data_IF_376775948906
#
_entry.id   IF_376775948906
#
_cell.length_a   1.000
_cell.length_b   1.000
_cell.length_c   1.000
_cell.angle_alpha   90.00
_cell.angle_beta   90.00
_cell.angle_gamma   90.00
#
_symmetry.space_group_name_H-M   'P 1'
#
loop_
_entity.id
_entity.type
_entity.pdbx_description
1 polymer ?
#
# COMPACT_ATOMS: atom_id res chain seq x y z
N UNK A 1 -1.37 -22.28 1.22
CA UNK A 1 -0.36 -22.40 2.05
C UNK A 1 -1.31 -22.32 3.15
N UNK A 2 -1.05 -23.07 4.73
CA UNK A 2 -1.98 -22.95 5.66
C UNK A 2 -2.42 -22.11 6.56
N UNK A 3 -2.89 -21.70 6.78
CA UNK A 3 -3.62 -21.16 8.22
C UNK A 3 -2.76 -20.43 9.18
N UNK A 4 -1.76 -21.85 9.50
CA UNK A 4 -0.55 -21.68 10.20
C UNK A 4 0.41 -20.92 10.03
N UNK A 5 0.81 -20.68 8.65
CA UNK A 5 2.14 -19.58 8.72
C UNK A 5 1.41 -17.88 8.43
N UNK A 6 0.00 -18.15 8.13
CA UNK A 6 -0.63 -16.76 8.81
C UNK A 6 -0.91 -16.43 10.12
N UNK A 7 -0.93 -17.01 11.20
CA UNK A 7 -1.00 -17.35 12.37
C UNK A 7 0.48 -17.20 13.13
N UNK A 8 1.68 -17.89 12.20
CA UNK A 8 2.89 -17.14 12.63
C UNK A 8 3.24 -15.69 12.53
N UNK A 9 2.80 -15.20 11.21
CA UNK A 9 3.40 -14.33 10.69
C UNK A 9 2.57 -13.17 11.67
N UNK A 10 1.23 -12.99 11.79
CA UNK A 10 0.38 -12.14 13.13
C UNK A 10 1.24 -12.31 14.26
N UNK A 11 1.93 -13.72 14.46
CA UNK A 11 2.38 -13.43 16.08
C UNK A 11 3.71 -12.68 15.75
N UNK A 12 4.58 -12.39 14.88
CA UNK A 12 5.17 -12.40 14.57
C UNK A 12 5.19 -10.72 14.81
N UNK A 13 4.36 -9.83 14.00
CA UNK A 13 4.03 -8.80 14.31
C UNK A 13 3.42 -7.99 15.61
N UNK A 14 2.83 -9.21 16.41
CA UNK A 14 1.98 -8.23 17.63
C UNK A 14 3.63 -8.81 18.61
N UNK A 15 4.57 -9.98 18.30
CA UNK A 15 6.08 -9.57 19.08
C UNK A 15 6.84 -8.06 18.69
N UNK A 16 7.15 -7.92 17.85
CA UNK A 16 8.06 -7.35 17.11
C UNK A 16 7.48 -5.76 17.48
N UNK A 17 6.11 -5.58 17.57
CA UNK A 17 5.69 -4.03 17.58
C UNK A 17 4.76 -4.36 19.33
N UNK A 18 5.46 -5.59 20.00
CA UNK A 18 4.94 -5.01 21.00
C UNK A 18 5.46 -3.86 22.41
N UNK A 19 4.39 -3.29 23.07
CA UNK A 19 4.89 -1.71 23.53
C UNK A 19 5.24 -0.63 22.64
N UNK A 20 4.80 -0.88 21.40
CA UNK A 20 5.09 0.83 20.31
C UNK A 20 3.86 1.30 21.10
N UNK A 21 3.80 2.83 21.75
CA UNK A 21 2.76 3.63 21.80
C UNK A 21 3.24 4.58 20.40
N UNK A 22 2.16 5.38 20.62
CA UNK A 22 2.21 6.82 19.45
C UNK A 22 2.68 7.57 19.80
N UNK A 23 2.78 7.94 20.78
CA UNK A 23 3.56 9.37 21.68
C UNK A 23 2.70 10.58 21.08
N UNK A 24 3.32 11.43 20.51
CA UNK A 24 3.90 12.55 19.74
C UNK A 24 2.70 12.46 18.47
N UNK A 25 2.96 10.99 17.98
CA UNK A 25 2.67 10.79 16.44
C UNK A 25 1.59 11.50 15.93
N UNK A 26 0.89 11.45 14.63
CA UNK A 26 -0.57 11.46 13.96
C UNK A 26 -1.56 10.19 13.85
N UNK A 27 -2.18 10.30 14.88
CA UNK A 27 -3.40 9.40 15.37
C UNK A 27 -4.24 8.97 13.88
N UNK A 28 -4.87 8.17 14.25
CA UNK A 28 -5.66 7.43 12.98
C UNK A 28 -6.85 8.57 12.38
N UNK A 29 -7.69 9.06 13.70
CA UNK A 29 -9.07 9.86 13.48
C UNK A 29 -8.05 11.37 12.52
N UNK A 30 -7.20 11.38 13.36
CA UNK A 30 -6.12 12.68 13.25
C UNK A 30 -5.88 12.85 11.50
N UNK A 31 -5.13 12.27 11.31
CA UNK A 31 -4.75 11.62 9.51
C UNK A 31 -6.32 12.13 8.98
N UNK A 32 -7.41 11.12 9.03
CA UNK A 32 -8.60 11.55 8.70
C UNK A 32 -8.56 12.95 8.40
N UNK A 33 -8.64 13.78 9.29
CA UNK A 33 -9.10 15.20 9.69
C UNK A 33 -7.47 16.21 8.43
N UNK A 34 -6.63 15.61 8.77
CA UNK A 34 -5.51 16.13 7.88
C UNK A 34 -6.43 16.20 6.32
N UNK A 35 -6.53 14.78 5.52
CA UNK A 35 -7.03 14.70 4.69
C UNK A 35 -8.00 15.04 4.16
N UNK A 36 -9.17 15.78 4.96
CA UNK A 36 -10.45 16.07 4.92
C UNK A 36 -9.65 18.41 4.73
N UNK A 37 -8.63 18.54 5.54
CA UNK A 37 -8.15 19.59 5.09
C UNK A 37 -8.51 20.56 6.65
N UNK A 38 -8.65 19.97 7.50
CA UNK A 38 -9.71 20.23 8.81
C UNK A 38 -8.63 20.80 9.57
N UNK A 39 -9.00 22.04 10.89
CA UNK A 39 -8.38 22.89 11.99
C UNK A 39 -7.38 21.73 12.50
N UNK A 40 -6.53 22.30 13.12
CA UNK A 40 -6.01 22.48 14.72
C UNK A 40 -6.95 21.83 15.81
N UNK A 41 -7.97 22.42 15.55
CA UNK A 41 -8.97 22.24 16.34
C UNK A 41 -9.46 20.92 16.41
N UNK A 42 -9.92 20.47 15.56
CA UNK A 42 -10.71 19.49 14.70
C UNK A 42 -9.49 18.26 15.04
N UNK A 43 -8.14 18.04 14.32
CA UNK A 43 -6.74 17.69 14.79
C UNK A 43 -6.95 17.14 16.29
N UNK A 44 -7.01 17.77 17.14
CA UNK A 44 -6.80 18.15 18.81
C UNK A 44 -7.93 17.14 19.37
N UNK A 45 -9.00 17.43 18.37
CA UNK A 45 -11.04 16.63 18.76
C UNK A 45 -10.41 15.55 18.29
N UNK A 46 -10.30 14.79 17.38
CA UNK A 46 -10.46 13.61 16.89
C UNK A 46 -9.27 12.47 17.20
N UNK A 47 -7.75 13.33 17.79
CA UNK A 47 -6.64 12.63 18.65
C UNK A 47 -7.27 12.01 20.14
N UNK A 48 -8.10 13.18 20.66
CA UNK A 48 -8.44 12.83 21.78
C UNK A 48 -9.41 11.90 22.02
N UNK A 49 -10.12 11.11 20.98
CA UNK A 49 -10.62 9.91 20.45
C UNK A 49 -10.16 8.40 20.20
N UNK A 50 -8.44 9.11 19.75
CA UNK A 50 -8.16 7.28 19.25
C UNK A 50 -7.26 6.89 20.22
N UNK A 51 -6.97 5.31 19.91
CA UNK A 51 -6.03 4.77 21.27
C UNK A 51 -4.67 4.82 20.27
N UNK A 52 -4.05 5.33 21.43
CA UNK A 52 -2.57 5.73 21.16
C UNK A 52 -1.63 5.01 22.17
N UNK A 53 -1.68 4.12 23.10
CA UNK A 53 -1.20 3.16 23.87
C UNK A 53 -1.02 1.97 23.36
N UNK A 54 -2.17 1.17 22.68
CA UNK A 54 -1.57 -0.23 21.82
C UNK A 54 -2.56 -0.18 20.76
N UNK A 55 -1.58 -0.30 20.04
CA UNK A 55 -2.09 -0.26 18.34
C UNK A 55 -2.96 -1.76 18.43
N UNK A 56 -2.76 -2.62 19.50
CA UNK A 56 -3.46 -4.07 19.39
C UNK A 56 -5.27 -3.42 19.72
N UNK A 57 -5.20 -2.84 20.54
CA UNK A 57 -6.92 -2.30 20.72
C UNK A 57 -7.44 -1.14 19.66
N UNK A 58 -6.83 -1.07 18.58
CA UNK A 58 -7.14 -0.29 16.95
C UNK A 58 -8.41 -1.32 17.12
N UNK A 59 -9.43 -1.25 16.66
CA UNK A 59 -10.93 -1.95 16.27
C UNK A 59 -10.63 -1.95 14.55
N UNK A 60 -10.81 -3.66 14.54
CA UNK A 60 -10.80 -3.77 12.58
C UNK A 60 -11.50 -3.07 12.15
N UNK A 61 -13.05 -2.69 12.62
CA UNK A 61 -13.51 -1.65 11.90
C UNK A 61 -13.21 -0.14 11.63
N UNK A 62 -12.38 -0.12 12.16
CA UNK A 62 -11.73 1.70 12.40
C UNK A 62 -10.38 1.14 10.98
N UNK A 63 -9.64 0.13 11.31
CA UNK A 63 -8.99 -0.05 10.66
C UNK A 63 -9.38 -0.08 8.98
N UNK A 64 -11.04 -0.54 8.77
CA UNK A 64 -11.40 -1.00 7.77
C UNK A 64 -12.46 0.66 6.98
N UNK A 65 -12.93 1.40 7.82
CA UNK A 65 -13.40 2.83 7.80
C UNK A 65 -12.42 3.56 7.26
N UNK A 66 -10.92 3.80 7.64
CA UNK A 66 -9.81 5.05 7.43
C UNK A 66 -8.63 4.52 6.55
N UNK A 67 -9.14 3.86 5.46
CA UNK A 67 -8.08 3.04 4.48
C UNK A 67 -7.42 4.02 4.08
N UNK A 68 -7.39 5.22 3.61
CA UNK A 68 -6.27 6.09 2.93
C UNK A 68 -5.49 7.12 4.01
N UNK A 69 -5.40 6.92 5.36
CA UNK A 69 -4.63 7.60 6.53
C UNK A 69 -3.32 7.80 6.24
N UNK A 70 -2.80 6.42 5.75
CA UNK A 70 -1.52 6.13 6.06
C UNK A 70 -0.47 7.19 5.40
N UNK A 71 -0.60 7.68 4.44
CA UNK A 71 -0.25 8.45 3.81
C UNK A 71 0.05 9.90 4.59
N UNK A 72 -0.83 10.17 5.56
CA UNK A 72 -0.75 11.87 6.28
C UNK A 72 -0.22 11.41 7.56
N UNK A 73 0.49 9.58 8.05
CA UNK A 73 1.38 10.20 9.02
C UNK A 73 2.61 10.52 9.06
N UNK A 74 3.24 10.75 10.26
CA UNK A 74 4.63 10.88 10.42
C UNK A 74 4.93 9.80 10.72
N UNK A 75 6.62 9.00 11.08
CA UNK A 75 7.04 8.21 11.33
C UNK A 75 6.61 7.42 12.53
N UNK A 76 6.21 8.21 13.56
CA UNK A 76 5.87 7.51 14.94
C UNK A 76 4.32 7.21 14.82
N UNK A 77 3.30 7.95 14.05
CA UNK A 77 2.09 7.64 13.52
C UNK A 77 1.99 6.03 12.69
N UNK A 78 3.06 5.80 11.51
CA UNK A 78 3.56 4.74 10.87
C UNK A 78 3.79 3.58 11.99
N UNK A 79 4.82 3.61 12.69
CA UNK A 79 4.87 3.06 13.23
C UNK A 79 3.98 2.20 14.15
N UNK A 80 3.14 3.16 14.49
CA UNK A 80 2.02 2.60 15.79
C UNK A 80 1.19 1.96 14.42
N UNK A 81 0.88 2.31 13.61
CA UNK A 81 -1.03 2.26 13.28
C UNK A 81 -0.41 0.83 12.31
N UNK A 82 0.78 0.74 11.33
CA UNK A 82 1.68 -0.10 10.32
C UNK A 82 1.03 -1.50 11.01
N UNK A 83 2.08 -1.97 12.05
CA UNK A 83 1.25 -3.09 12.36
C UNK A 83 -0.54 -3.72 12.68
N UNK A 84 -1.28 -2.85 12.88
CA UNK A 84 -2.80 -2.71 13.04
C UNK A 84 -2.98 -2.83 11.80
N UNK A 85 -3.10 -2.77 10.61
CA UNK A 85 -2.84 -2.84 9.12
C UNK A 85 -2.80 -3.84 8.65
N UNK A 86 -1.12 -4.05 9.21
CA UNK A 86 -0.97 -5.47 8.71
C UNK A 86 -2.00 -6.45 9.41
N UNK A 87 -2.65 -6.73 10.59
CA UNK A 87 -2.90 -7.34 11.35
C UNK A 87 -4.34 -8.08 10.58
N UNK A 88 -4.93 -6.79 10.25
CA UNK A 88 -6.06 -6.50 9.55
C UNK A 88 -6.15 -7.26 8.21
N UNK A 89 -5.12 -7.07 7.30
CA UNK A 89 -5.17 -7.79 6.04
C UNK A 89 -5.09 -8.86 6.40
N UNK A 90 -4.23 -9.81 7.06
CA UNK A 90 -4.09 -11.01 7.35
C UNK A 90 -5.14 -11.64 7.74
N UNK A 91 -6.40 -11.20 8.86
CA UNK A 91 -7.21 -11.01 9.10
C UNK A 91 -8.38 -11.15 8.67
N UNK A 92 -8.64 -10.31 7.43
CA UNK A 92 -9.58 -9.70 6.27
C UNK A 92 -9.48 -10.06 4.97
N UNK A 93 -8.56 -10.48 4.64
CA UNK A 93 -8.06 -10.59 3.02
C UNK A 93 -9.46 -10.87 2.55
N UNK A 94 -10.30 -12.50 2.95
CA UNK A 94 -11.04 -12.83 2.37
C UNK A 94 -12.98 -12.37 2.20
N UNK A 95 -12.32 -11.42 3.63
CA UNK A 95 -14.09 -11.32 3.37
C UNK A 95 -14.20 -9.73 3.69
N UNK A 96 -13.30 -8.82 3.76
CA UNK A 96 -13.47 -7.10 3.48
C UNK A 96 -13.08 -6.34 2.41
N UNK A 97 -14.25 -5.83 1.66
CA UNK A 97 -13.49 -5.45 -0.03
C UNK A 97 -12.59 -3.55 0.74
N UNK A 98 -12.67 -3.69 1.82
CA UNK A 98 -11.95 -2.04 2.18
C UNK A 98 -10.36 -2.55 1.38
N UNK A 99 -10.08 -0.93 0.90
CA UNK A 99 -8.81 -0.75 0.29
C UNK A 99 -7.37 -0.68 1.45
N UNK A 100 -7.91 -1.11 2.45
CA UNK A 100 -7.13 -1.08 4.18
C UNK A 100 -5.82 -1.82 4.01
N UNK A 101 -5.82 -2.78 3.15
CA UNK A 101 -5.45 -3.63 2.69
C UNK A 101 -3.99 -3.91 1.91
N UNK A 102 -4.35 -2.56 0.59
CA UNK A 102 -4.01 -2.19 -0.66
C UNK A 102 -3.33 -1.05 -0.54
N UNK A 103 -3.80 0.03 0.80
CA UNK A 103 -2.90 1.05 1.40
C UNK A 103 -1.33 0.32 2.50
N UNK A 104 -2.14 -1.03 3.38
CA UNK A 104 -0.73 -1.11 4.06
C UNK A 104 0.56 -1.92 2.72
N UNK A 105 -0.10 -2.42 2.00
CA UNK A 105 0.62 -3.07 0.79
C UNK A 105 1.23 -1.98 0.26
N UNK A 106 0.94 -1.28 -0.13
CA UNK A 106 1.04 0.04 -1.72
C UNK A 106 2.57 0.68 -0.29
N UNK A 107 2.25 0.80 1.09
CA UNK A 107 3.02 1.57 2.00
C UNK A 107 4.33 1.07 2.44
N UNK A 108 4.26 -0.81 2.31
CA UNK A 108 5.31 -1.34 2.34
C UNK A 108 5.68 -1.56 1.01
N UNK A 109 5.58 -1.18 -0.08
CA UNK A 109 6.02 -1.07 -1.35
C UNK A 109 6.74 -0.37 -1.84
N UNK A 110 6.21 0.72 -1.31
CA UNK A 110 6.55 2.24 -2.22
C UNK A 110 8.37 2.91 -1.98
N UNK A 111 9.33 2.35 -2.53
CA UNK A 111 10.71 2.70 -2.63
C UNK A 111 10.65 3.67 -1.45
N UNK A 112 10.26 5.11 -1.23
CA UNK A 112 10.47 6.05 -0.77
C UNK A 112 9.84 5.94 1.00
N UNK A 113 9.20 4.98 0.71
CA UNK A 113 8.29 4.43 2.15
C UNK A 113 9.32 3.69 2.62
N UNK A 114 9.87 2.72 2.27
CA UNK A 114 10.64 1.35 2.39
C UNK A 114 11.88 2.48 3.13
N UNK A 115 12.67 3.79 2.12
CA UNK A 115 13.58 4.25 2.54
C UNK A 115 13.68 4.86 4.47
N UNK A 116 12.04 5.53 4.27
CA UNK A 116 11.94 6.39 5.19
C UNK A 116 11.99 5.61 6.72
N UNK A 117 11.06 4.10 6.65
CA UNK A 117 10.78 3.40 7.47
C UNK A 117 11.95 2.37 8.32
N UNK A 118 13.04 2.29 7.40
CA UNK A 118 14.16 1.57 7.50
C UNK A 118 14.79 2.55 8.70
N UNK A 119 15.21 3.85 8.48
CA UNK A 119 15.46 4.33 9.68
C UNK A 119 15.19 4.26 11.07
N UNK A 120 14.13 3.97 11.21
CA UNK A 120 13.54 4.20 12.72
C UNK A 120 12.58 3.02 12.96
N UNK A 121 12.66 1.73 12.15
CA UNK A 121 12.18 0.76 12.55
C UNK A 121 13.34 -0.24 13.32
N UNK A 122 13.31 -1.32 14.32
CA UNK A 122 13.92 -2.05 14.96
C UNK A 122 14.25 -3.16 13.91
N UNK A 123 15.05 -4.36 14.09
CA UNK A 123 14.99 -5.65 13.16
C UNK A 123 14.28 -6.21 13.27
N UNK A 124 13.65 -6.54 14.32
CA UNK A 124 12.59 -7.32 14.39
C UNK A 124 11.37 -7.16 13.91
N UNK A 125 11.56 -5.78 13.93
CA UNK A 125 9.94 -4.99 13.21
C UNK A 125 10.53 -5.33 11.47
N UNK A 126 11.49 -4.86 11.01
CA UNK A 126 11.68 -5.50 9.50
C UNK A 126 11.61 -6.71 9.18
N UNK A 127 11.79 -7.59 10.61
CA UNK A 127 11.84 -8.76 10.00
C UNK A 127 9.85 -9.35 9.89
N UNK A 128 9.50 -8.80 10.87
CA UNK A 128 7.77 -8.95 10.87
C UNK A 128 7.21 -8.24 9.30
N UNK A 129 7.62 -7.11 9.20
CA UNK A 129 7.45 -6.73 7.92
C UNK A 129 7.56 -7.63 6.63
N UNK A 130 8.42 -8.31 6.45
CA UNK A 130 9.28 -9.14 5.55
C UNK A 130 7.97 -10.22 5.31
N UNK A 131 8.01 -11.06 6.91
CA UNK A 131 6.90 -12.05 6.79
C UNK A 131 5.42 -11.77 6.10
N UNK A 132 4.93 -10.35 6.52
CA UNK A 132 3.92 -9.71 6.03
C UNK A 132 3.92 -10.27 4.30
N UNK A 133 4.79 -9.51 3.75
CA UNK A 133 5.25 -8.82 2.59
C UNK A 133 5.09 -11.30 1.88
N UNK A 134 6.19 -11.51 2.25
CA UNK A 134 6.26 -13.05 2.19
C UNK A 134 4.38 -13.52 1.96
N UNK A 135 3.99 -13.23 2.71
CA UNK A 135 2.42 -13.68 2.92
C UNK A 135 1.96 -13.17 1.84
N UNK A 136 1.57 -11.88 1.13
CA UNK A 136 1.08 -10.92 0.41
C UNK A 136 1.71 -11.57 -1.32
N UNK A 137 2.96 -12.17 -1.26
CA UNK A 137 3.54 -12.51 -2.46
C UNK A 137 2.95 -13.96 -3.02
N UNK A 138 2.23 -14.32 -1.69
CA UNK A 138 2.10 -16.01 -2.20
C UNK A 138 0.59 -15.51 -2.44
N UNK A 139 -0.60 -14.92 -2.03
CA UNK A 139 -1.36 -14.80 -1.58
C UNK A 139 -2.19 -13.59 -2.80
N UNK A 140 -2.44 -13.78 -4.30
CA UNK A 140 -3.08 -13.06 -5.04
C UNK A 140 -4.19 -12.01 -4.55
N UNK A 141 -4.65 -12.27 -3.46
CA UNK A 141 -5.85 -11.68 -3.23
C UNK A 141 -5.61 -10.14 -1.96
N UNK A 142 -4.25 -10.26 -1.37
CA UNK A 142 -4.11 -9.81 -0.56
C UNK A 142 -3.11 -8.25 -1.58
N UNK A 143 -3.59 -8.40 -2.86
CA UNK A 143 -3.06 -6.83 -3.49
C UNK A 143 -1.85 -6.63 -3.57
N UNK A 144 -1.71 -6.11 -4.39
CA UNK A 144 -0.27 -6.27 -5.74
C UNK A 144 0.31 -6.94 -6.57
N UNK A 145 1.20 -6.54 -7.16
CA UNK A 145 1.67 -7.78 -8.39
C UNK A 145 2.54 -8.93 -7.18
N UNK A 146 2.63 -9.68 -8.12
CA UNK A 146 3.93 -10.61 -7.21
C UNK A 146 5.34 -9.69 -7.50
N UNK A 147 5.73 -9.00 -8.22
CA UNK A 147 6.73 -8.48 -8.91
C UNK A 147 6.79 -7.49 -7.92
N UNK A 148 6.15 -6.60 -7.87
CA UNK A 148 5.74 -4.90 -6.77
C UNK A 148 6.68 -5.85 -5.40
N UNK A 149 5.90 -6.68 -4.88
CA UNK A 149 6.31 -7.22 -3.44
C UNK A 149 7.90 -7.48 -3.49
N UNK A 150 7.95 -8.24 -4.94
CA UNK A 150 9.05 -8.99 -4.68
C UNK A 150 10.46 -7.90 -4.91
N UNK A 151 10.48 -6.87 -5.41
CA UNK A 151 11.26 -5.50 -5.45
C UNK A 151 11.62 -5.37 -3.57
N UNK A 152 9.82 -4.85 -3.15
CA UNK A 152 10.01 -4.67 -1.60
C UNK A 152 10.48 -5.44 -1.02
N UNK A 153 10.64 -6.57 -1.03
CA UNK A 153 10.98 -7.46 0.07
C UNK A 153 12.90 -7.62 -0.17
N UNK A 154 13.36 -7.31 -1.45
CA UNK A 154 14.95 -7.21 -2.40
C UNK A 154 15.27 -5.65 -1.53
N UNK A 155 14.02 -4.32 -1.25
CA UNK A 155 14.81 -3.44 -1.01
C UNK A 155 14.83 -3.62 0.78
N UNK A 156 14.15 -4.17 1.15
CA UNK A 156 13.98 -4.29 2.46
C UNK A 156 14.74 -5.16 3.66
N UNK A 157 15.67 -6.19 2.63
CA UNK A 157 17.09 -6.60 2.94
C UNK A 157 17.89 -6.46 2.68
N UNK A 158 17.70 -4.78 2.23
CA UNK A 158 19.33 -3.95 2.15
C UNK A 158 19.61 -3.73 0.74
N UNK A 159 18.96 -4.16 -0.59
CA UNK A 159 19.22 -4.05 -2.15
C UNK A 159 19.20 -2.85 -2.86
N UNK A 160 20.04 -1.86 -2.72
CA UNK A 160 19.35 -0.81 -3.15
C UNK A 160 19.43 -0.81 -4.48
N UNK A 161 19.57 -1.79 -5.65
CA UNK A 161 19.29 -2.14 -6.59
C UNK A 161 17.63 -2.13 -6.74
N UNK A 162 17.20 -2.57 -5.90
CA UNK A 162 15.28 -2.93 -6.13
C UNK A 162 14.63 -1.22 -5.89
N UNK A 163 15.29 -0.88 -5.32
CA UNK A 163 14.71 0.89 -5.19
C UNK A 163 15.01 1.56 -6.30
N UNK A 164 16.07 1.19 -7.28
CA UNK A 164 16.18 1.91 -8.61
C UNK A 164 15.14 1.13 -9.70
N UNK A 165 15.07 -0.30 -9.43
CA UNK A 165 14.17 -0.87 -10.56
C UNK A 165 12.87 -0.47 -9.78
N UNK A 166 12.13 -0.74 -9.08
CA UNK A 166 11.12 -0.30 -8.90
C UNK A 166 10.64 1.24 -8.94
N UNK A 167 11.27 2.29 -9.29
CA UNK A 167 11.33 3.49 -9.45
C UNK A 167 11.31 3.60 -10.74
N UNK A 168 12.12 3.42 -11.43
CA UNK A 168 12.39 2.48 -13.24
C UNK A 168 10.54 2.23 -13.58
N UNK A 169 10.43 0.67 -12.65
CA UNK A 169 8.86 0.88 -13.46
C UNK A 169 7.82 1.59 -13.26
N UNK A 170 7.97 2.54 -12.38
CA UNK A 170 6.66 3.64 -11.21
C UNK A 170 6.77 4.59 -12.46
N UNK A 171 7.96 4.84 -13.11
CA UNK A 171 7.88 6.06 -13.83
C UNK A 171 7.68 5.48 -15.26
N UNK A 172 7.63 3.94 -15.80
CA UNK A 172 7.30 3.62 -16.88
C UNK A 172 5.59 3.45 -16.80
N UNK A 173 4.96 2.62 -15.39
CA UNK A 173 3.95 3.29 -15.62
C UNK A 173 3.12 4.40 -15.57
N UNK A 174 3.89 5.82 -14.97
CA UNK A 174 3.23 6.70 -15.13
C UNK A 174 3.39 7.40 -16.80
N UNK A 175 4.55 7.39 -17.28
CA UNK A 175 4.34 7.59 -18.73
C UNK A 175 3.42 6.92 -19.23
N UNK A 176 3.17 5.56 -19.33
CA UNK A 176 2.32 5.24 -19.67
C UNK A 176 0.92 5.13 -19.53
N UNK A 177 0.09 5.82 -18.14
CA UNK A 177 -0.93 6.00 -18.25
C UNK A 177 -0.86 7.67 -19.06
N UNK A 178 -0.04 8.53 -18.93
CA UNK A 178 -0.12 10.11 -19.66
C UNK A 178 -0.22 9.40 -20.98
N UNK A 179 0.60 8.61 -21.82
CA UNK A 179 -0.16 8.17 -23.30
C UNK A 179 -0.98 7.84 -23.46
N UNK A 180 -1.24 6.93 -22.35
CA UNK A 180 -2.26 6.00 -22.65
C UNK A 180 -3.63 7.15 -22.57
N UNK A 181 -3.90 8.14 -21.84
CA UNK A 181 -4.72 9.06 -21.39
C UNK A 181 -5.09 9.70 -22.44
N UNK A 182 -3.73 10.42 -23.68
CA UNK A 182 -3.76 10.80 -24.46
C UNK A 182 -4.35 10.82 -25.42
N UNK A 183 -4.13 8.86 -25.66
CA UNK A 183 -4.46 8.20 -26.93
C UNK A 183 -6.03 8.04 -26.56
N UNK A 184 -6.65 7.87 -25.78
CA UNK A 184 -8.01 7.92 -25.26
C UNK A 184 -8.64 9.02 -25.69
N UNK A 185 -8.20 10.28 -25.21
CA UNK A 185 -8.82 11.48 -25.31
C UNK A 185 -9.01 11.93 -27.17
N UNK A 186 -7.64 11.98 -27.59
CA UNK A 186 -7.74 11.89 -29.12
C UNK A 186 -8.75 11.04 -29.94
N UNK A 187 -9.24 9.44 -29.46
CA UNK A 187 -10.00 8.71 -30.13
C UNK A 187 -11.05 9.37 -29.67
N UNK A 188 -11.64 10.04 -28.76
CA UNK A 188 -13.01 10.53 -28.60
C UNK A 188 -13.46 9.07 -27.56
N UNK A 189 -13.02 8.51 -26.72
CA UNK A 189 -12.84 7.23 -26.13
C UNK A 189 -13.06 7.48 -24.46
N UNK A 190 -14.09 7.11 -24.06
CA UNK A 190 -13.81 7.16 -22.30
C UNK A 190 -12.62 5.90 -21.83
N UNK A 191 -11.79 6.87 -21.38
CA UNK A 191 -10.88 5.76 -21.00
C UNK A 191 -10.94 4.13 -20.12
N UNK A 192 -11.73 4.32 -19.70
CA UNK A 192 -12.46 3.50 -18.31
C UNK A 192 -13.24 2.60 -19.35
N UNK A 193 -14.05 3.02 -20.16
CA UNK A 193 -15.11 1.70 -20.96
C UNK A 193 -14.04 0.95 -22.05
N UNK A 194 -12.74 1.49 -22.54
CA UNK A 194 -11.95 0.52 -23.43
C UNK A 194 -11.01 -0.31 -22.74
N UNK A 195 -10.75 0.09 -21.50
CA UNK A 195 -9.76 -0.89 -20.39
C UNK A 195 -10.90 -1.85 -20.11
N UNK A 196 -12.12 -1.47 -20.08
CA UNK A 196 -12.90 -3.14 -19.61
C UNK A 196 -13.49 -3.52 -20.46
N UNK A 197 -13.83 -2.89 -21.44
CA UNK A 197 -14.97 -3.91 -22.13
C UNK A 197 -14.69 -4.31 -23.42
N UNK A 198 -13.31 -3.68 -24.03
CA UNK A 198 -12.61 -4.13 -25.21
C UNK A 198 -13.04 -4.05 -26.43
N UNK A 199 -13.97 -3.38 -26.61
CA UNK A 199 -15.12 -2.22 -27.74
C UNK A 199 -13.61 -1.55 -28.65
N UNK A 200 -12.97 -1.84 -29.19
CA UNK A 200 -11.98 -1.15 -30.08
C UNK A 200 -12.66 -1.08 -31.89
N UNK A 201 -12.41 -0.28 -32.44
CA UNK A 201 -12.19 -0.20 -33.79
C UNK A 201 -10.68 -0.59 -34.48
N UNK A 202 -10.70 -0.68 -35.07
CA UNK A 202 -9.14 -1.31 -36.15
C UNK A 202 -8.21 -0.31 -36.07
N UNK A 203 -8.42 0.75 -35.97
CA UNK A 203 -8.10 2.16 -35.93
C UNK A 203 -7.23 2.37 -34.53
N UNK A 204 -8.16 2.01 -33.57
CA UNK A 204 -8.11 2.36 -32.03
C UNK A 204 -6.95 1.00 -31.41
N UNK A 205 -7.78 0.08 -31.96
CA UNK A 205 -6.89 -1.53 -31.55
C UNK A 205 -4.85 -1.47 -32.17
N UNK A 206 -4.91 -0.74 -33.35
CA UNK A 206 -3.70 -0.63 -34.03
C UNK A 206 -2.53 0.22 -33.28
N UNK A 207 -3.46 1.55 -32.85
CA UNK A 207 -2.95 2.41 -32.05
C UNK A 207 -2.65 1.69 -30.38
N UNK A 208 -3.09 1.33 -29.85
CA UNK A 208 -2.87 0.67 -28.44
C UNK A 208 -1.97 -0.43 -28.70
N UNK A 209 -1.82 -1.21 -30.18
CA UNK A 209 -1.15 -2.35 -29.99
C UNK A 209 0.67 -1.46 -29.98
N UNK A 210 0.22 -0.55 -31.10
CA UNK A 210 1.54 0.32 -31.53
C UNK A 210 2.21 1.17 -29.59
N UNK A 211 1.29 1.35 -29.18
CA UNK A 211 1.74 2.14 -27.75
C UNK A 211 2.32 0.39 -27.12
N UNK A 212 1.49 -0.23 -27.21
CA UNK A 212 1.98 -1.16 -25.84
C UNK A 212 3.72 -1.64 -26.65
N UNK A 213 3.62 -1.77 -27.50
CA UNK A 213 5.17 -2.16 -27.95
C UNK A 213 5.95 -1.07 -28.05
N UNK A 214 5.78 -0.03 -27.96
CA UNK A 214 6.60 1.48 -27.80
C UNK A 214 6.96 1.40 -26.07
N UNK A 215 5.99 0.96 -25.59
CA UNK A 215 6.34 1.11 -24.05
C UNK A 215 6.76 -0.62 -22.81
N UNK A 216 6.64 -1.52 -24.02
CA UNK A 216 7.50 -2.81 -24.04
C UNK A 216 6.16 -3.92 -23.25
N UNK A 217 5.23 -3.33 -23.38
CA UNK A 217 3.72 -3.92 -22.54
C UNK A 217 3.48 -3.52 -21.83
N UNK A 218 1.82 -3.58 -21.44
CA UNK A 218 1.10 -3.37 -20.01
C UNK A 218 2.14 -3.51 -18.83
N UNK A 219 2.55 -1.84 -18.52
CA UNK A 219 3.40 -2.33 -17.24
C UNK A 219 3.20 -3.05 -15.71
N UNK A 220 2.18 -2.88 -15.32
CA UNK A 220 1.08 -4.05 -14.77
C UNK A 220 0.28 -5.35 -14.90
N UNK A 221 1.35 -5.91 -15.81
CA UNK A 221 1.18 -7.39 -16.74
C UNK A 221 2.01 -8.35 -15.74
#
# INVERSE_FOLDING_TARGET
MSDSSIVNTMRAIEEAFAGVSLGDGISLREADVIDDYGSESERAAARAQDEIHDWRNIPDEFIEKFPDVLCFMDDAGLRFHLPAYMRFALLRYEDSDSRSTDSAVFRLCDPSSIEQLRGFLAPAQINAILQFLLECQQNDRMGFSASDIGLAIRQWNGDETAARESKEIAARRDQWFEEFGTLATDLGIDWLTLYRNGELDAEAEKRVTDLLRKLGGDPGA
#
